data_IF_819460035520
#
_entry.id   IF_819460035520
#
_cell.length_a   1.000
_cell.length_b   1.000
_cell.length_c   1.000
_cell.angle_alpha   90.00
_cell.angle_beta   90.00
_cell.angle_gamma   90.00
#
_symmetry.space_group_name_H-M   'P 1'
#
loop_
_entity.id
_entity.type
_entity.pdbx_description
1 polymer ?
#
# COMPACT_ATOMS: atom_id res chain seq x y z
N UNK A 1 -1.50 -3.53 20.86
CA UNK A 1 -1.69 -2.53 19.67
C UNK A 1 -0.34 -2.03 19.84
N UNK A 2 0.60 -1.94 19.02
CA UNK A 2 1.76 -1.23 19.10
C UNK A 2 0.86 0.16 18.75
N UNK A 3 2.34 0.96 19.58
CA UNK A 3 2.00 2.16 19.94
C UNK A 3 1.76 2.93 18.49
N UNK A 4 1.03 3.92 19.04
CA UNK A 4 0.70 5.02 17.33
C UNK A 4 1.32 5.47 16.68
N UNK A 5 2.83 5.02 16.00
CA UNK A 5 4.03 5.30 15.60
C UNK A 5 3.38 5.20 14.30
N UNK A 6 3.86 6.68 13.33
CA UNK A 6 3.42 6.06 11.85
C UNK A 6 4.06 4.98 11.52
N UNK A 7 3.46 4.25 10.16
CA UNK A 7 4.48 3.50 9.60
C UNK A 7 5.56 3.36 9.09
N UNK A 8 6.61 3.44 8.87
CA UNK A 8 7.97 3.22 8.53
C UNK A 8 7.65 3.66 7.04
N UNK A 9 8.62 4.67 6.68
CA UNK A 9 8.67 5.15 4.87
C UNK A 9 9.10 4.06 4.55
N UNK A 10 8.86 3.41 2.89
CA UNK A 10 9.54 2.94 2.50
C UNK A 10 10.95 3.55 1.76
N UNK A 11 12.00 3.42 1.87
CA UNK A 11 13.19 3.68 1.41
C UNK A 11 14.38 2.81 0.44
N UNK A 12 14.96 3.35 -0.49
CA UNK A 12 15.93 2.43 -1.40
C UNK A 12 16.57 1.97 -0.60
N UNK A 13 17.21 0.68 -0.78
CA UNK A 13 18.36 -0.07 -0.49
C UNK A 13 19.44 0.66 -0.66
N UNK A 14 19.83 1.37 -1.28
CA UNK A 14 21.07 2.39 -1.55
C UNK A 14 20.87 3.15 -0.08
N UNK A 15 20.26 3.62 0.16
CA UNK A 15 19.87 4.32 1.47
C UNK A 15 20.48 3.82 3.06
N UNK A 16 19.93 2.51 3.35
CA UNK A 16 20.71 1.27 4.30
C UNK A 16 21.61 0.71 3.66
N UNK A 17 22.68 0.92 2.80
CA UNK A 17 23.52 0.00 2.81
C UNK A 17 24.80 1.74 3.02
N UNK A 18 24.70 2.13 2.78
CA UNK A 18 25.41 3.55 3.01
C UNK A 18 25.74 3.99 4.56
N UNK A 19 24.68 3.66 5.49
CA UNK A 19 24.52 3.71 6.70
C UNK A 19 25.93 3.01 7.94
N UNK A 20 26.99 3.35 7.75
CA UNK A 20 27.95 2.82 9.11
C UNK A 20 27.25 1.81 10.21
N UNK A 21 26.08 2.03 10.36
CA UNK A 21 25.23 1.31 11.53
C UNK A 21 25.43 0.09 11.42
N UNK A 22 24.89 0.13 9.97
CA UNK A 22 24.34 -1.86 9.33
C UNK A 22 26.05 -2.33 8.51
N UNK A 23 27.22 -1.72 9.22
CA UNK A 23 27.98 -2.41 7.82
C UNK A 23 28.32 -3.70 7.85
N UNK A 24 28.61 -4.17 7.28
CA UNK A 24 28.85 -5.80 7.28
C UNK A 24 27.41 -7.20 8.00
N UNK A 25 26.27 -6.16 7.46
CA UNK A 25 24.66 -6.80 7.66
C UNK A 25 24.29 -7.30 6.50
N UNK A 26 23.67 -8.47 5.92
CA UNK A 26 22.76 -8.89 4.93
C UNK A 26 21.78 -8.40 4.50
N UNK A 27 21.43 -7.63 3.43
CA UNK A 27 20.32 -7.28 2.64
C UNK A 27 19.18 -7.73 2.67
N UNK A 28 17.67 -7.86 2.87
CA UNK A 28 16.69 -8.78 2.45
C UNK A 28 15.67 -7.83 2.10
N UNK A 29 15.20 -7.94 1.02
CA UNK A 29 13.68 -7.28 0.45
C UNK A 29 12.62 -8.25 0.92
N UNK A 30 11.57 -8.04 1.93
CA UNK A 30 10.40 -8.28 1.98
C UNK A 30 8.65 -7.62 1.45
N UNK A 31 8.51 -8.28 0.73
CA UNK A 31 6.96 -7.68 0.28
C UNK A 31 5.85 -7.86 1.06
N UNK A 32 5.65 -6.53 1.59
CA UNK A 32 4.77 -7.21 2.83
C UNK A 32 3.52 -6.04 2.68
N UNK A 33 2.58 -7.10 2.75
CA UNK A 33 1.10 -6.22 2.57
C UNK A 33 0.73 -5.39 3.84
N UNK A 34 0.68 -4.11 3.64
CA UNK A 34 0.32 -3.08 5.23
C UNK A 34 -0.94 -3.17 5.18
N UNK A 35 -1.54 -3.71 4.36
CA UNK A 35 -3.26 -3.49 4.47
C UNK A 35 -4.03 -3.79 5.45
N UNK A 36 -3.24 -4.85 6.36
CA UNK A 36 -4.06 -5.44 7.88
C UNK A 36 -3.54 -4.33 9.04
N UNK A 37 -2.51 -3.67 8.86
CA UNK A 37 -2.38 -2.44 9.52
C UNK A 37 -2.67 -0.90 9.69
N UNK A 38 -3.49 -0.76 8.09
CA UNK A 38 -4.00 0.47 8.15
C UNK A 38 -5.54 0.88 8.90
N UNK A 39 -5.63 -0.21 10.36
CA UNK A 39 -7.18 0.37 11.65
C UNK A 39 -7.77 -0.42 10.63
N UNK A 40 -9.01 0.13 11.32
CA UNK A 40 -10.56 -0.93 11.03
C UNK A 40 -10.85 -0.44 9.83
N UNK A 41 -11.45 -1.12 9.15
CA UNK A 41 -12.17 -0.85 7.79
C UNK A 41 -13.45 0.36 7.94
N UNK A 42 -13.06 1.61 7.31
CA UNK A 42 -14.51 2.42 7.53
C UNK A 42 -14.95 3.06 5.79
N UNK A 43 -16.55 2.87 6.43
CA UNK A 43 -17.31 2.49 5.01
C UNK A 43 -17.64 4.69 4.71
N UNK A 44 -17.05 4.88 4.13
CA UNK A 44 -17.77 6.10 3.31
C UNK A 44 -18.26 5.96 2.09
N UNK A 45 -19.09 7.60 1.31
CA UNK A 45 -19.95 7.47 0.51
C UNK A 45 -18.97 8.47 -0.48
N UNK A 46 -19.15 7.84 -1.75
CA UNK A 46 -17.83 8.56 -3.19
C UNK A 46 -19.04 8.57 -4.24
N UNK A 47 -18.66 9.56 -5.33
CA UNK A 47 -19.10 10.09 -6.42
C UNK A 47 -17.80 9.22 -7.11
N UNK A 48 -17.92 8.64 -8.64
CA UNK A 48 -17.29 8.78 -9.48
C UNK A 48 -18.04 8.55 -10.75
N UNK A 49 -17.71 8.78 -11.89
CA UNK A 49 -17.80 9.03 -13.06
C UNK A 49 -18.08 7.72 -13.57
N UNK A 50 -19.78 7.33 -14.10
CA UNK A 50 -19.85 6.43 -14.21
C UNK A 50 -18.47 5.36 -15.06
N UNK A 51 -18.04 5.75 -16.54
CA UNK A 51 -17.45 5.06 -17.37
C UNK A 51 -15.83 4.69 -16.39
N UNK A 52 -15.55 4.88 -15.25
CA UNK A 52 -14.51 4.96 -14.40
C UNK A 52 -14.93 3.95 -13.74
N UNK A 53 -15.91 3.66 -13.00
CA UNK A 53 -16.84 2.45 -11.80
C UNK A 53 -16.46 0.94 -12.96
N UNK A 54 -16.95 1.20 -14.10
CA UNK A 54 -16.85 0.21 -15.01
C UNK A 54 -15.53 -0.36 -15.17
N UNK A 55 -14.64 0.83 -15.32
CA UNK A 55 -13.41 0.14 -15.42
C UNK A 55 -12.13 -0.37 -14.16
N UNK A 56 -12.91 0.25 -13.34
CA UNK A 56 -12.19 -0.76 -11.99
C UNK A 56 -13.06 -1.99 -11.79
N UNK A 57 -14.09 -2.55 -12.07
CA UNK A 57 -15.05 -3.66 -12.15
C UNK A 57 -14.54 -4.45 -13.17
N UNK A 58 -14.14 -4.15 -14.16
CA UNK A 58 -13.40 -5.16 -15.42
C UNK A 58 -12.03 -5.33 -14.70
N UNK A 59 -11.42 -4.05 -14.04
CA UNK A 59 -10.00 -4.75 -13.90
C UNK A 59 -10.04 -5.73 -12.56
N UNK A 60 -10.91 -5.49 -11.68
CA UNK A 60 -10.70 -6.67 -10.43
C UNK A 60 -11.50 -8.12 -10.49
N UNK A 61 -12.40 -8.11 -11.96
CA UNK A 61 -12.39 -8.91 -11.70
C UNK A 61 -11.59 -9.85 -12.92
N UNK A 62 -10.52 -9.47 -13.14
CA UNK A 62 -9.29 -9.86 -14.14
C UNK A 62 -8.45 -10.09 -13.05
N UNK A 63 -8.56 -9.70 -11.78
CA UNK A 63 -7.29 -9.56 -11.16
C UNK A 63 -7.64 -9.92 -9.31
N UNK A 64 -8.04 -11.34 -9.33
CA UNK A 64 -8.00 -11.86 -8.35
C UNK A 64 -7.29 -11.51 -6.54
N UNK A 65 -6.18 -11.30 -7.04
CA UNK A 65 -5.22 -10.57 -5.85
C UNK A 65 -6.14 -9.57 -5.27
N UNK A 66 -6.73 -8.16 -6.18
CA UNK A 66 -7.63 -6.85 -6.02
C UNK A 66 -9.08 -7.59 -5.45
N UNK A 67 -9.20 -8.56 -4.35
CA UNK A 67 -10.60 -9.03 -4.01
C UNK A 67 -12.23 -7.99 -4.59
N UNK A 68 -12.04 -6.67 -4.32
CA UNK A 68 -12.93 -5.51 -4.17
C UNK A 68 -12.76 -4.13 -5.08
N UNK A 69 -13.77 -3.80 -5.28
CA UNK A 69 -14.03 -2.45 -5.76
C UNK A 69 -12.90 -1.11 -4.60
N UNK A 70 -13.16 -1.81 -3.00
CA UNK A 70 -12.49 -0.79 -2.07
C UNK A 70 -10.98 -1.16 -1.77
N UNK A 71 -10.94 -2.29 -2.03
CA UNK A 71 -9.57 -3.24 -2.29
C UNK A 71 -8.50 -1.77 -3.27
N UNK A 72 -9.02 -2.27 -4.08
CA UNK A 72 -8.66 -1.31 -5.92
C UNK A 72 -8.30 0.41 -5.11
N UNK A 73 -9.21 0.57 -5.19
CA UNK A 73 -8.57 2.13 -4.51
C UNK A 73 -8.43 2.35 -3.26
N UNK A 74 -7.90 1.42 -2.22
CA UNK A 74 -7.40 1.48 -0.80
C UNK A 74 -5.93 1.35 -1.62
N UNK A 75 -5.40 0.27 -2.64
CA UNK A 75 -4.22 0.01 -2.97
C UNK A 75 -3.52 1.02 -3.70
N UNK A 76 -4.66 1.65 -4.42
CA UNK A 76 -4.21 2.53 -5.45
C UNK A 76 -3.95 4.05 -4.45
N UNK A 77 -4.65 4.19 -3.58
CA UNK A 77 -4.24 5.66 -2.77
C UNK A 77 -3.12 5.35 -2.03
N UNK A 78 -2.70 4.40 -1.59
CA UNK A 78 -1.47 3.67 -0.80
C UNK A 78 -0.55 4.51 -1.89
N UNK A 79 -0.03 3.87 -3.01
CA UNK A 79 0.40 3.93 -3.60
C UNK A 79 0.79 5.18 -4.31
N UNK A 80 -0.50 6.35 -4.21
CA UNK A 80 -0.20 7.72 -4.73
C UNK A 80 0.20 8.71 -3.42
N UNK A 81 -0.05 8.32 -2.32
CA UNK A 81 0.08 8.25 -1.03
C UNK A 81 1.68 8.15 -0.59
N UNK A 82 2.51 6.81 -1.42
CA UNK A 82 3.66 6.57 -0.78
C UNK A 82 4.56 7.42 -1.56
N UNK A 83 4.35 7.61 -3.12
CA UNK A 83 4.78 8.15 -3.52
C UNK A 83 5.11 10.03 -3.58
N UNK A 84 4.46 10.64 -2.93
CA UNK A 84 4.27 11.98 -2.33
C UNK A 84 5.36 12.30 -1.09
#
# INVERSE_FOLDING_TARGET
>A
MADGEPLPQPQSLEAHQGNPDYAGGVWAIVDFDVTPYLGKAVRFNATLPEHLLARIDAYVRNHPAQKSRSGFLAEASLKMLQQG
#
